data_IF_448993428736
#
_entry.id   IF_448993428736
#
_cell.length_a   1.000
_cell.length_b   1.000
_cell.length_c   1.000
_cell.angle_alpha   90.00
_cell.angle_beta   90.00
_cell.angle_gamma   90.00
#
_symmetry.space_group_name_H-M   'P 1'
#
loop_
_entity.id
_entity.type
_entity.pdbx_description
1 polymer ?
#
# COMPACT_ATOMS: atom_id res chain seq x y z
N UNK A 1 -15.89 12.84 6.28
CA UNK A 1 -16.26 11.19 5.17
C UNK A 1 -15.94 10.16 6.17
N UNK A 2 -14.37 10.11 6.98
CA UNK A 2 -14.43 8.69 7.38
C UNK A 2 -15.00 8.80 8.79
N UNK A 3 -14.45 9.79 9.62
CA UNK A 3 -15.53 10.17 10.90
C UNK A 3 -17.02 9.72 11.01
N UNK A 4 -17.69 10.33 9.85
CA UNK A 4 -19.27 10.34 10.15
C UNK A 4 -19.69 8.83 9.82
N UNK A 5 -18.84 7.78 9.03
CA UNK A 5 -18.89 6.84 8.51
C UNK A 5 -19.00 5.58 9.90
N UNK A 6 -17.48 6.11 11.18
CA UNK A 6 -17.29 5.13 12.26
C UNK A 6 -18.56 5.41 13.31
N UNK A 7 -18.84 6.95 13.07
CA UNK A 7 -19.89 7.45 13.84
C UNK A 7 -21.45 6.77 13.34
N UNK A 8 -21.49 6.59 12.85
CA UNK A 8 -23.37 5.76 12.04
C UNK A 8 -22.95 4.04 12.57
N UNK A 9 -21.86 3.59 12.36
CA UNK A 9 -21.78 2.06 12.57
C UNK A 9 -21.05 1.86 14.14
N UNK A 10 -21.57 2.83 14.91
CA UNK A 10 -20.94 2.89 16.67
C UNK A 10 -19.52 2.16 16.50
N UNK A 11 -18.72 2.32 15.72
CA UNK A 11 -16.90 1.94 16.03
C UNK A 11 -16.18 3.04 16.92
N UNK A 12 -15.83 2.92 17.82
CA UNK A 12 -15.24 3.74 18.96
C UNK A 12 -13.72 3.45 18.12
N UNK A 13 -13.16 4.68 17.77
CA UNK A 13 -11.76 4.37 16.93
C UNK A 13 -10.74 5.19 18.33
N UNK A 14 -10.01 4.32 18.39
CA UNK A 14 -8.99 4.35 19.23
C UNK A 14 -7.82 5.77 18.82
N UNK A 15 -8.32 7.09 18.98
CA UNK A 15 -7.63 8.25 18.51
C UNK A 15 -6.17 8.15 18.70
N UNK A 16 -5.73 7.42 20.24
CA UNK A 16 -4.10 7.42 20.34
C UNK A 16 -3.45 6.96 19.78
N UNK A 17 -3.67 5.48 18.82
CA UNK A 17 -3.40 4.67 17.61
C UNK A 17 -3.00 5.28 16.37
N UNK A 18 -3.48 6.43 16.23
CA UNK A 18 -3.47 7.42 14.78
C UNK A 18 -2.18 7.71 14.58
N UNK A 19 -1.87 7.17 13.42
CA UNK A 19 -0.42 7.88 12.91
C UNK A 19 -0.55 8.64 11.32
N UNK A 20 0.19 9.70 11.46
CA UNK A 20 0.18 10.48 10.40
C UNK A 20 1.31 10.57 9.35
N UNK A 21 1.02 10.10 7.99
CA UNK A 21 2.16 10.33 6.93
C UNK A 21 1.67 11.39 6.21
N UNK A 22 2.81 11.97 6.23
CA UNK A 22 2.98 13.41 5.24
C UNK A 22 3.08 13.38 4.19
N UNK A 23 2.68 12.90 2.81
CA UNK A 23 3.75 12.88 0.72
C UNK A 23 3.25 13.96 0.61
N UNK A 24 4.63 14.81 0.70
CA UNK A 24 4.67 16.23 -0.33
C UNK A 24 4.03 16.77 0.10
N UNK A 25 3.71 17.27 1.79
CA UNK A 25 2.98 18.23 2.31
C UNK A 25 4.16 19.56 2.41
N UNK A 26 3.41 20.64 1.83
CA UNK A 26 4.32 21.79 1.57
C UNK A 26 4.36 22.70 3.65
N UNK A 27 3.17 22.23 4.15
CA UNK A 27 2.68 22.37 5.27
C UNK A 27 2.86 21.66 7.05
N UNK A 28 3.58 22.25 7.62
CA UNK A 28 3.99 21.10 8.76
C UNK A 28 2.50 21.64 9.69
N UNK A 29 1.24 21.56 9.26
CA UNK A 29 0.21 21.40 10.43
C UNK A 29 -0.03 20.44 10.94
N UNK A 30 -0.16 19.71 12.27
CA UNK A 30 -0.57 19.08 13.02
C UNK A 30 -1.98 18.49 12.77
N UNK A 31 -1.93 17.21 12.45
CA UNK A 31 -3.63 17.09 12.66
C UNK A 31 -4.22 16.90 13.52
N UNK A 32 -5.36 17.58 13.76
CA UNK A 32 -6.03 17.58 15.43
C UNK A 32 -7.41 17.17 15.14
N UNK A 33 -7.45 15.72 15.82
CA UNK A 33 -9.01 14.92 15.97
C UNK A 33 -9.43 14.88 17.31
N UNK A 34 -10.84 15.52 17.65
CA UNK A 34 -10.88 15.56 18.94
C UNK A 34 -10.27 16.53 20.14
N UNK A 35 -9.24 17.06 19.85
CA UNK A 35 -8.78 18.02 20.86
C UNK A 35 -6.88 17.02 20.87
N UNK A 36 -7.08 15.82 20.33
CA UNK A 36 -5.81 15.01 20.04
C UNK A 36 -4.79 15.37 19.27
N UNK A 37 -3.71 15.88 19.29
CA UNK A 37 -2.77 15.93 18.27
C UNK A 37 -2.17 15.18 18.03
N UNK A 38 -1.90 14.15 16.69
CA UNK A 38 -1.79 13.00 15.90
C UNK A 38 -0.25 14.08 15.25
N UNK A 39 1.36 13.99 15.88
CA UNK A 39 2.24 13.58 15.30
C UNK A 39 2.37 13.45 14.16
N UNK A 40 3.38 14.04 13.47
CA UNK A 40 3.73 13.19 12.00
C UNK A 40 4.73 12.12 11.75
N UNK A 41 4.89 11.41 11.68
CA UNK A 41 5.86 9.95 11.91
C UNK A 41 6.84 9.48 10.50
N UNK A 42 6.73 10.54 9.53
CA UNK A 42 7.95 10.39 8.67
C UNK A 42 9.00 10.38 9.10
N UNK A 43 9.79 9.65 9.10
CA UNK A 43 11.21 9.43 8.74
C UNK A 43 11.44 10.16 7.52
N UNK A 44 13.23 10.50 7.51
CA UNK A 44 14.11 10.79 6.36
C UNK A 44 14.26 9.74 5.32
N UNK A 45 14.38 8.07 5.92
CA UNK A 45 14.69 7.49 4.95
C UNK A 45 13.78 6.55 4.51
N UNK A 46 12.23 7.46 4.64
CA UNK A 46 11.00 6.72 4.69
C UNK A 46 10.53 5.47 5.32
N UNK A 47 8.86 5.60 5.30
CA UNK A 47 8.20 4.74 6.19
C UNK A 47 7.31 3.33 5.17
N UNK A 48 7.76 2.59 6.69
CA UNK A 48 7.18 1.15 5.74
C UNK A 48 5.77 0.88 6.46
N UNK A 49 4.77 0.83 5.71
CA UNK A 49 3.44 0.11 6.37
C UNK A 49 3.07 -0.38 5.14
N UNK A 50 2.34 -1.51 5.48
CA UNK A 50 1.25 -2.76 4.81
C UNK A 50 2.59 -3.58 3.65
N UNK A 51 3.55 -3.22 3.69
CA UNK A 51 4.54 -4.29 2.74
C UNK A 51 5.16 -2.71 1.95
N UNK A 52 4.95 -1.46 2.01
CA UNK A 52 4.85 -0.39 1.17
C UNK A 52 5.82 0.30 1.36
N UNK A 53 6.86 0.92 0.93
CA UNK A 53 7.55 1.66 1.52
C UNK A 53 7.42 3.09 0.55
N UNK A 54 7.63 4.28 1.56
CA UNK A 54 6.91 5.68 1.39
C UNK A 54 8.54 6.18 1.22
N UNK A 55 9.38 6.42 0.24
CA UNK A 55 10.35 6.90 0.13
C UNK A 55 9.36 8.83 -0.14
N UNK A 56 10.25 9.50 0.93
CA UNK A 56 10.24 11.24 0.03
C UNK A 56 10.40 11.32 -1.66
N UNK A 57 11.27 10.59 -2.10
CA UNK A 57 11.59 10.92 -3.57
C UNK A 57 10.27 9.80 -4.83
N UNK A 58 9.46 9.46 -3.75
CA UNK A 58 8.35 8.49 -4.87
C UNK A 58 8.84 8.11 -5.60
N UNK A 59 10.14 7.13 -5.78
CA UNK A 59 10.64 6.54 -6.90
C UNK A 59 10.02 5.05 -7.48
N UNK A 60 8.92 5.51 -8.24
CA UNK A 60 8.52 4.42 -9.09
C UNK A 60 8.85 3.27 -9.54
N UNK A 61 9.96 3.49 -9.75
CA UNK A 61 10.82 2.28 -10.55
C UNK A 61 11.19 1.28 -9.58
N UNK A 62 11.04 1.41 -8.27
CA UNK A 62 11.38 0.46 -7.13
C UNK A 62 10.05 -0.64 -7.37
N UNK A 63 8.94 -0.08 -7.58
CA UNK A 63 7.79 -0.95 -7.44
C UNK A 63 7.54 -0.96 -8.80
N UNK A 64 8.18 -1.15 -9.84
CA UNK A 64 8.39 -2.26 -11.28
C UNK A 64 9.18 -2.68 -11.21
N UNK A 65 10.39 -2.61 -10.06
CA UNK A 65 11.34 -3.92 -10.16
C UNK A 65 10.34 -4.94 -9.43
N UNK A 66 9.97 -4.39 -8.46
CA UNK A 66 8.78 -5.35 -7.42
C UNK A 66 8.16 -6.49 -8.36
N UNK A 67 7.18 -5.66 -8.91
CA UNK A 67 6.40 -6.76 -9.96
C UNK A 67 7.04 -7.31 -10.84
N UNK A 68 8.29 -7.41 -11.52
CA UNK A 68 8.96 -7.72 -12.33
C UNK A 68 9.22 -8.53 -11.82
N UNK A 69 9.96 -8.94 -10.54
CA UNK A 69 10.26 -9.90 -9.27
C UNK A 69 8.99 -11.39 -9.36
N UNK A 70 8.15 -10.15 -8.56
CA UNK A 70 7.11 -10.85 -8.47
C UNK A 70 6.70 -11.78 -9.92
N UNK A 71 6.56 -11.79 -10.71
CA UNK A 71 5.94 -12.49 -12.44
C UNK A 71 7.27 -13.40 -12.53
N UNK A 72 8.52 -13.05 -12.35
CA UNK A 72 10.05 -13.91 -12.47
C UNK A 72 9.99 -15.21 -11.63
N UNK A 73 9.13 -14.60 -10.39
CA UNK A 73 9.28 -16.11 -9.21
C UNK A 73 8.21 -16.72 -9.61
N UNK A 74 6.85 -16.45 -10.27
CA UNK A 74 6.02 -17.10 -10.16
C UNK A 74 6.13 -18.24 -11.77
N UNK A 75 6.37 -17.08 -12.94
CA UNK A 75 7.08 -18.06 -13.70
C UNK A 75 8.38 -18.84 -13.91
N UNK A 76 8.89 -18.55 -12.49
CA UNK A 76 10.10 -20.00 -12.68
C UNK A 76 10.10 -21.00 -11.77
N UNK A 77 8.33 -20.99 -10.78
CA UNK A 77 7.81 -22.22 -9.71
C UNK A 77 7.24 -22.88 -11.08
N UNK A 78 6.67 -22.15 -11.73
CA UNK A 78 5.61 -22.78 -12.45
C UNK A 78 5.82 -23.59 -13.65
N UNK A 79 7.19 -23.23 -14.05
CA UNK A 79 7.99 -23.93 -14.90
C UNK A 79 8.42 -25.14 -14.12
N UNK A 80 8.90 -25.25 -12.97
CA UNK A 80 9.32 -26.62 -12.62
C UNK A 80 8.40 -27.69 -11.93
N UNK A 81 7.32 -27.24 -12.26
CA UNK A 81 5.76 -28.05 -11.68
C UNK A 81 4.94 -28.22 -13.49
N UNK A 82 4.91 -29.89 -13.08
CA UNK A 82 4.10 -30.35 -14.13
C UNK A 82 2.49 -29.82 -14.38
N UNK A 83 2.05 -28.18 -14.59
CA UNK A 83 1.05 -28.01 -14.34
C UNK A 83 0.39 -28.12 -15.67
N UNK A 84 -1.00 -28.17 -16.20
CA UNK A 84 -1.63 -27.95 -17.00
C UNK A 84 -1.77 -26.87 -17.51
N UNK A 85 -2.28 -26.23 -18.64
CA UNK A 85 -2.46 -25.00 -18.77
C UNK A 85 -4.02 -24.08 -18.07
N UNK A 86 -5.31 -24.83 -17.59
CA UNK A 86 -6.15 -24.54 -17.24
C UNK A 86 -5.21 -24.04 -15.75
N UNK A 87 -4.52 -24.96 -15.41
CA UNK A 87 -4.05 -24.38 -13.66
C UNK A 87 -3.32 -23.43 -13.66
N UNK A 88 -2.44 -23.20 -14.58
CA UNK A 88 -1.57 -22.07 -15.11
C UNK A 88 -2.14 -20.89 -15.27
N UNK A 89 -3.58 -20.59 -16.07
CA UNK A 89 -4.48 -19.71 -16.12
C UNK A 89 -4.86 -19.37 -14.80
N UNK A 90 -5.67 -20.52 -13.86
CA UNK A 90 -5.95 -20.47 -12.78
C UNK A 90 -5.14 -19.56 -11.18
N UNK A 91 -3.87 -20.53 -11.84
CA UNK A 91 -2.96 -19.54 -10.55
C UNK A 91 -2.91 -18.19 -11.04
N UNK A 92 -2.45 -18.21 -12.48
CA UNK A 92 -2.20 -16.60 -12.98
C UNK A 92 -3.29 -15.54 -12.30
N UNK A 93 -4.45 -15.55 -12.49
CA UNK A 93 -5.80 -14.79 -12.58
C UNK A 93 -5.55 -14.58 -11.13
N UNK A 94 -5.94 -15.64 -10.21
CA UNK A 94 -5.89 -15.66 -8.65
C UNK A 94 -5.08 -15.19 -7.65
N UNK A 95 -3.76 -15.68 -8.32
CA UNK A 95 -2.80 -15.29 -7.53
C UNK A 95 -1.55 -14.25 -7.49
N UNK A 96 -1.31 -14.15 -8.90
CA UNK A 96 -0.15 -13.31 -10.00
C UNK A 96 -0.94 -12.14 -9.84
N UNK A 97 -2.01 -11.93 -10.77
CA UNK A 97 -2.38 -10.69 -10.95
C UNK A 97 -2.91 -9.71 -9.39
N UNK A 98 -3.75 -10.48 -8.62
CA UNK A 98 -3.75 -9.92 -8.00
C UNK A 98 -3.10 -8.89 -6.81
N UNK A 99 -1.50 -10.24 -6.44
CA UNK A 99 -0.29 -9.41 -6.07
C UNK A 99 0.26 -8.23 -7.02
N UNK A 100 0.19 -8.33 -7.93
CA UNK A 100 0.43 -7.20 -8.67
C UNK A 100 -0.76 -6.31 -8.94
N UNK A 101 -1.71 -6.20 -8.86
CA UNK A 101 -2.95 -5.19 -8.37
C UNK A 101 -2.82 -4.82 -7.19
N UNK A 102 -1.99 -5.58 -6.13
CA UNK A 102 -1.87 -4.56 -4.76
C UNK A 102 -1.24 -3.77 -4.93
N UNK A 103 0.07 -4.50 -5.71
CA UNK A 103 1.54 -3.26 -5.65
C UNK A 103 1.07 -1.44 -6.66
N UNK A 104 -0.05 -2.22 -7.09
CA UNK A 104 -0.84 -0.87 -8.56
C UNK A 104 -1.73 -0.04 -7.83
N UNK A 105 -2.37 -0.35 -6.94
CA UNK A 105 -3.13 0.40 -5.67
C UNK A 105 -2.16 1.47 -5.18
N UNK A 106 -1.24 1.09 -4.78
CA UNK A 106 -0.08 1.91 -4.06
C UNK A 106 0.10 3.13 -4.81
N UNK A 107 0.48 2.77 -6.57
CA UNK A 107 1.18 3.51 -7.00
C UNK A 107 -0.70 4.59 -6.84
N UNK A 108 -1.74 3.94 -7.40
CA UNK A 108 -2.21 4.70 -7.71
C UNK A 108 -2.67 5.80 -6.66
N UNK A 109 -2.57 5.45 -5.66
CA UNK A 109 -2.66 6.70 -4.14
C UNK A 109 -1.96 7.84 -4.49
N UNK A 110 -0.67 7.54 -4.93
CA UNK A 110 0.19 8.38 -5.31
C UNK A 110 0.09 9.98 -6.56
N UNK A 111 -0.77 9.08 -7.53
CA UNK A 111 -1.32 9.82 -8.50
C UNK A 111 -2.59 11.21 -8.09
N UNK A 112 -3.60 10.40 -7.65
CA UNK A 112 -4.53 11.32 -6.90
C UNK A 112 -4.06 12.53 -6.29
N UNK A 113 -3.49 13.25 -6.99
CA UNK A 113 -3.20 15.20 -6.30
C UNK A 113 -4.46 16.47 -6.69
#
# INVERSE_FOLDING_TARGET
MCHSFFKINNIQANIQKYELIKINAKEKEDLNIEGVKIKKVNDEEGNRYLGFYFEYNNKRSIYKRKIKEIVDKAAKIMRFKMLTEKQVTAVWNMVVISQIEYQFCYLEVNVKK
#
